data_IF_876712463813
#
_entry.id   IF_876712463813
#
_cell.length_a   1.000
_cell.length_b   1.000
_cell.length_c   1.000
_cell.angle_alpha   90.00
_cell.angle_beta   90.00
_cell.angle_gamma   90.00
#
_symmetry.space_group_name_H-M   'P 1'
#
loop_
_entity.id
_entity.type
_entity.pdbx_description
1 polymer ?
#
# COMPACT_ATOMS: atom_id res chain seq x y z
N UNK A 1 -1.34 46.71 -4.51
CA UNK A 1 -1.38 45.62 -4.38
C UNK A 1 -2.56 44.92 -4.36
N UNK A 2 -2.42 43.74 -4.96
CA UNK A 2 -3.98 42.87 -5.21
C UNK A 2 -4.07 42.18 -4.33
N UNK A 3 -5.43 42.41 -3.78
CA UNK A 3 -4.84 41.39 -2.45
C UNK A 3 -6.05 40.06 -2.75
N UNK A 4 -5.71 38.63 -2.95
CA UNK A 4 -5.99 37.80 -2.96
C UNK A 4 -7.20 37.39 -2.48
N UNK A 5 -8.40 36.73 -3.39
CA UNK A 5 -9.56 36.46 -3.07
C UNK A 5 -9.77 35.45 -2.21
N UNK A 6 -10.55 36.04 -1.04
CA UNK A 6 -10.43 34.57 -0.06
C UNK A 6 -11.81 33.30 -0.37
N UNK A 7 -11.70 32.20 -0.54
CA UNK A 7 -12.86 31.56 -1.31
C UNK A 7 -13.12 30.79 0.19
N UNK A 8 -14.67 30.87 0.28
CA UNK A 8 -15.41 30.04 1.04
C UNK A 8 -15.95 29.24 0.84
N UNK A 9 -16.34 27.47 1.03
CA UNK A 9 -16.74 26.85 0.52
C UNK A 9 -18.48 26.48 1.61
N UNK A 10 -19.65 26.75 0.66
CA UNK A 10 -20.54 26.21 1.31
C UNK A 10 -20.97 24.73 0.60
N UNK A 11 -20.98 23.90 1.93
CA UNK A 11 -21.23 22.41 1.73
C UNK A 11 -22.72 21.99 2.46
N UNK A 12 -23.07 23.21 3.48
CA UNK A 12 -24.45 22.72 4.31
C UNK A 12 -25.22 23.66 3.13
N UNK A 13 -26.73 22.59 3.52
CA UNK A 13 -27.84 23.20 3.15
C UNK A 13 -28.22 24.65 3.70
N UNK A 14 -27.81 24.60 4.60
CA UNK A 14 -28.24 26.36 5.69
C UNK A 14 -27.33 27.46 4.47
N UNK A 15 -26.11 27.09 4.54
CA UNK A 15 -25.41 27.98 3.83
C UNK A 15 -25.65 27.99 2.56
N UNK A 16 -25.96 27.44 1.40
CA UNK A 16 -26.31 26.96 0.22
C UNK A 16 -27.70 28.02 -0.26
N UNK A 17 -28.98 27.88 0.93
CA UNK A 17 -29.73 28.18 1.36
C UNK A 17 -29.40 29.70 1.70
N UNK A 18 -28.86 30.09 2.69
CA UNK A 18 -28.19 31.79 3.07
C UNK A 18 -27.80 32.70 1.96
N UNK A 19 -27.03 31.94 0.97
CA UNK A 19 -25.99 32.28 0.03
C UNK A 19 -24.72 32.98 0.53
N UNK A 20 -24.26 34.16 -0.20
CA UNK A 20 -23.42 34.78 0.19
C UNK A 20 -23.95 36.23 1.59
N UNK A 21 -24.77 35.71 1.71
CA UNK A 21 -25.35 36.50 2.88
C UNK A 21 -24.77 36.48 3.94
N UNK A 22 -24.90 35.48 4.61
CA UNK A 22 -23.57 35.02 5.94
C UNK A 22 -22.50 34.98 5.55
N UNK A 23 -21.62 35.37 4.76
CA UNK A 23 -20.43 35.88 4.82
C UNK A 23 -20.40 37.13 4.60
N UNK A 24 -19.87 37.88 6.56
CA UNK A 24 -19.93 38.85 6.58
C UNK A 24 -19.22 40.17 6.11
N UNK A 25 -17.95 39.51 5.28
CA UNK A 25 -16.65 40.14 4.50
C UNK A 25 -16.97 39.76 3.10
N UNK A 26 -16.82 41.52 2.40
CA UNK A 26 -17.19 41.90 1.22
C UNK A 26 -16.01 41.24 0.32
N UNK A 27 -14.62 41.30 1.05
CA UNK A 27 -14.03 40.75 0.26
C UNK A 27 -13.71 38.91 -0.07
N UNK A 28 -14.98 38.50 0.49
CA UNK A 28 -14.87 36.87 0.70
C UNK A 28 -15.72 36.47 -0.81
N UNK A 29 -15.21 35.42 -1.74
CA UNK A 29 -16.11 34.88 -2.67
C UNK A 29 -16.38 33.49 -1.67
N UNK A 30 -18.04 32.71 -2.27
CA UNK A 30 -18.61 31.95 -1.57
C UNK A 30 -18.45 30.79 -2.88
N UNK A 31 -17.84 29.47 -2.62
CA UNK A 31 -18.02 28.24 -3.99
C UNK A 31 -19.42 27.46 -3.11
N UNK A 32 -19.57 27.34 -4.91
CA UNK A 32 -20.85 25.74 -4.13
C UNK A 32 -20.24 25.08 -5.04
N UNK A 33 -20.12 24.09 -4.55
CA UNK A 33 -19.94 22.48 -4.61
C UNK A 33 -20.85 21.91 -5.60
N UNK A 34 -21.05 21.49 -6.75
CA UNK A 34 -22.17 19.98 -7.51
C UNK A 34 -23.02 21.45 -7.29
N UNK A 35 -22.99 22.73 -7.62
CA UNK A 35 -24.22 23.51 -7.88
C UNK A 35 -24.25 24.25 -9.66
N UNK A 36 -25.29 23.71 -10.30
CA UNK A 36 -25.39 23.84 -11.41
C UNK A 36 -26.80 24.67 -11.64
N UNK A 37 -27.32 25.60 -10.71
CA UNK A 37 -28.46 26.32 -10.76
C UNK A 37 -28.00 27.41 -9.10
N UNK A 38 -28.15 28.37 -9.47
CA UNK A 38 -28.28 29.66 -8.28
C UNK A 38 -29.76 30.30 -8.41
N UNK A 39 -30.14 30.81 -7.06
CA UNK A 39 -31.03 31.96 -7.10
C UNK A 39 -30.87 33.06 -6.21
N UNK A 40 -30.65 34.39 -6.62
CA UNK A 40 -30.42 34.85 -6.16
C UNK A 40 -31.29 35.95 -4.88
N UNK A 41 -32.33 35.23 -4.69
CA UNK A 41 -33.60 35.34 -3.74
C UNK A 41 -32.82 36.21 -2.42
N UNK A 42 -33.47 37.45 -2.17
CA UNK A 42 -33.55 37.90 -1.48
C UNK A 42 -31.77 38.59 -0.83
N UNK A 43 -31.16 38.18 -1.30
CA UNK A 43 -29.91 39.13 -2.24
C UNK A 43 -30.14 40.37 -2.63
N UNK A 44 -29.76 41.57 -1.60
CA UNK A 44 -29.85 43.02 -2.22
C UNK A 44 -29.01 43.77 -2.88
N UNK A 45 -27.81 42.88 -3.39
CA UNK A 45 -26.81 43.57 -4.08
C UNK A 45 -26.35 42.52 -5.57
N UNK A 46 -26.06 43.14 -6.64
CA UNK A 46 -26.05 42.19 -7.57
C UNK A 46 -24.57 41.44 -7.29
N UNK A 47 -24.70 40.27 -7.94
CA UNK A 47 -23.68 39.16 -7.92
C UNK A 47 -22.71 38.95 -9.20
N UNK A 48 -21.48 38.67 -9.12
CA UNK A 48 -21.15 38.04 -10.34
C UNK A 48 -21.06 36.72 -9.71
N UNK A 49 -21.28 35.75 -11.02
CA UNK A 49 -21.27 34.51 -10.89
C UNK A 49 -20.40 33.84 -12.18
N UNK A 50 -19.41 32.98 -11.25
CA UNK A 50 -18.34 32.17 -12.03
C UNK A 50 -18.53 30.67 -12.03
N UNK A 51 -18.67 30.45 -13.22
CA UNK A 51 -19.03 29.10 -13.15
C UNK A 51 -18.01 27.63 -13.62
N UNK A 52 -17.75 27.51 -12.56
CA UNK A 52 -16.23 26.43 -12.71
C UNK A 52 -16.80 24.76 -12.91
N UNK A 53 -15.20 24.36 -13.88
CA UNK A 53 -15.57 23.19 -13.98
C UNK A 53 -14.86 22.28 -12.62
N UNK A 54 -14.90 20.82 -12.50
CA UNK A 54 -14.40 19.87 -11.79
C UNK A 54 -12.74 20.29 -11.67
N UNK A 55 -11.95 20.64 -12.23
CA UNK A 55 -10.89 21.21 -12.04
C UNK A 55 -10.54 22.49 -11.45
N UNK A 56 -11.81 23.26 -11.64
CA UNK A 56 -11.40 24.52 -10.99
C UNK A 56 -11.17 26.01 -12.27
N UNK A 57 -11.65 25.25 -13.71
CA UNK A 57 -11.50 26.31 -14.76
C UNK A 57 -12.82 27.43 -15.07
N UNK A 58 -12.98 28.37 -14.87
CA UNK A 58 -14.02 28.89 -15.14
C UNK A 58 -14.12 28.90 -16.69
N UNK A 59 -15.74 28.42 -16.74
CA UNK A 59 -16.00 28.18 -18.04
C UNK A 59 -17.39 29.15 -18.55
N UNK A 60 -17.89 29.59 -17.46
CA UNK A 60 -19.10 30.53 -17.84
C UNK A 60 -19.10 31.79 -16.90
N UNK A 61 -19.10 33.26 -17.00
CA UNK A 61 -19.49 34.15 -16.35
C UNK A 61 -20.96 34.97 -16.74
N UNK A 62 -21.27 35.25 -15.33
CA UNK A 62 -22.78 35.93 -15.51
C UNK A 62 -22.51 37.30 -14.56
N UNK A 63 -22.13 38.31 -15.09
CA UNK A 63 -21.75 39.41 -14.30
C UNK A 63 -23.40 40.07 -13.94
N UNK A 64 -22.97 40.99 -12.97
CA UNK A 64 -24.26 41.69 -12.58
C UNK A 64 -25.46 41.19 -12.20
N UNK A 65 -25.30 40.26 -11.82
CA UNK A 65 -26.72 39.35 -11.96
C UNK A 65 -27.97 40.33 -10.58
N UNK A 66 -28.58 40.64 -11.07
CA UNK A 66 -29.88 41.36 -10.37
C UNK A 66 -30.26 40.07 -9.08
N UNK A 67 -31.04 41.10 -8.28
CA UNK A 67 -31.98 40.00 -7.27
C UNK A 67 -33.07 39.43 -7.76
N UNK A 68 -33.40 38.22 -6.94
CA UNK A 68 -34.72 37.33 -7.59
C UNK A 68 -34.18 37.02 -8.81
N UNK A 69 -33.35 36.48 -9.27
CA UNK A 69 -32.78 35.60 -10.46
C UNK A 69 -32.61 34.41 -10.45
N UNK A 70 -32.38 33.25 -11.64
CA UNK A 70 -32.72 32.15 -11.06
C UNK A 70 -31.20 32.11 -12.28
N UNK A 71 -30.20 31.75 -12.40
CA UNK A 71 -28.98 31.43 -13.16
C UNK A 71 -28.70 30.09 -12.98
N UNK A 72 -28.43 29.06 -14.49
CA UNK A 72 -27.96 27.84 -14.48
C UNK A 72 -26.84 27.98 -15.33
N UNK A 73 -25.95 26.90 -14.94
CA UNK A 73 -25.31 26.02 -16.08
C UNK A 73 -25.18 24.94 -16.08
N UNK A 74 -25.60 24.06 -17.16
CA UNK A 74 -25.39 22.38 -17.39
C UNK A 74 -24.35 21.90 -17.30
N UNK A 75 -23.39 22.93 -17.62
CA UNK A 75 -21.93 21.63 -17.76
C UNK A 75 -20.79 22.63 -16.47
N UNK A 76 -21.66 23.25 -15.38
CA UNK A 76 -20.93 23.83 -13.97
C UNK A 76 -20.33 22.41 -13.43
N UNK A 77 -19.77 22.07 -12.98
CA UNK A 77 -19.37 21.74 -11.72
C UNK A 77 -19.73 22.65 -10.40
N UNK A 78 -19.70 23.77 -10.41
CA UNK A 78 -19.78 24.52 -9.25
C UNK A 78 -20.12 26.01 -9.62
N UNK A 79 -20.32 26.69 -8.65
CA UNK A 79 -20.53 28.03 -9.11
C UNK A 79 -19.70 28.77 -7.72
N UNK A 80 -18.97 29.94 -8.13
CA UNK A 80 -18.33 31.10 -7.52
C UNK A 80 -19.25 32.11 -7.65
N UNK A 81 -19.72 32.85 -6.03
CA UNK A 81 -20.57 34.03 -6.01
C UNK A 81 -19.55 35.16 -5.64
N UNK A 82 -19.45 36.45 -6.08
CA UNK A 82 -18.66 37.59 -5.61
C UNK A 82 -19.94 38.41 -5.43
N UNK A 83 -19.87 39.21 -4.58
CA UNK A 83 -20.60 40.44 -5.05
C UNK A 83 -19.85 41.47 -6.37
N UNK A 84 -20.68 41.77 -6.68
CA UNK A 84 -20.46 43.11 -8.50
C UNK A 84 -19.43 43.72 -8.28
N UNK A 85 -19.55 44.46 -6.85
CA UNK A 85 -18.58 45.96 -6.40
C UNK A 85 -17.33 45.20 -6.64
N UNK A 86 -16.93 43.80 -6.34
CA UNK A 86 -15.39 43.89 -5.80
C UNK A 86 -14.93 43.63 -7.08
N UNK A 87 -15.18 43.47 -8.34
CA UNK A 87 -14.37 43.56 -10.06
C UNK A 87 -13.35 42.52 -9.73
N UNK A 88 -13.81 41.35 -9.58
CA UNK A 88 -12.69 40.68 -9.58
C UNK A 88 -11.81 40.06 -10.95
N UNK A 89 -10.76 40.26 -10.97
CA UNK A 89 -10.24 40.11 -12.22
C UNK A 89 -10.05 38.83 -12.91
N UNK A 90 -11.24 37.73 -12.47
CA UNK A 90 -11.06 36.33 -13.03
C UNK A 90 -11.97 36.64 -14.66
N UNK A 91 -11.05 35.97 -15.71
CA UNK A 91 -11.76 35.74 -16.49
C UNK A 91 -11.98 33.98 -17.13
N UNK A 92 -13.43 34.11 -17.99
CA UNK A 92 -13.37 32.53 -18.90
C UNK A 92 -11.63 32.27 -19.03
N UNK A 93 -11.38 30.67 -18.50
CA UNK A 93 -10.60 29.87 -18.83
C UNK A 93 -9.47 30.07 -17.63
N UNK A 94 -9.67 31.24 -16.65
CA UNK A 94 -8.78 31.06 -15.25
C UNK A 94 -9.05 29.53 -14.57
N UNK A 95 -7.45 29.13 -13.66
CA UNK A 95 -7.88 28.56 -12.83
C UNK A 95 -8.21 28.67 -11.44
N UNK A 96 -9.12 28.64 -10.80
CA UNK A 96 -9.36 29.11 -9.38
C UNK A 96 -8.89 27.78 -8.66
N UNK A 97 -7.98 27.78 -7.29
CA UNK A 97 -7.81 26.72 -6.37
C UNK A 97 -9.46 26.88 -5.47
N UNK A 98 -9.37 25.73 -5.59
CA UNK A 98 -11.32 25.12 -5.17
C UNK A 98 -10.72 24.64 -3.98
N UNK A 99 -11.53 25.04 -2.33
CA UNK A 99 -11.34 24.41 -1.03
C UNK A 99 -11.55 22.98 -1.47
N UNK A 100 -11.15 21.71 -0.54
CA UNK A 100 -11.28 20.87 -0.54
C UNK A 100 -11.03 19.46 -1.58
N UNK A 101 -10.66 19.99 -2.77
CA UNK A 101 -9.81 19.04 -3.36
C UNK A 101 -8.68 18.39 -3.32
N UNK A 102 -7.97 18.96 -2.25
CA UNK A 102 -7.11 17.86 -1.48
C UNK A 102 -7.45 16.82 -0.82
N UNK A 103 -8.97 16.70 -0.35
CA UNK A 103 -9.33 15.63 0.59
C UNK A 103 -9.68 14.75 -0.50
N UNK A 104 -9.94 14.93 -1.79
CA UNK A 104 -10.36 13.83 -2.16
C UNK A 104 -9.21 13.61 -2.91
N UNK A 105 -8.13 13.84 -3.33
CA UNK A 105 -6.54 13.29 -3.95
C UNK A 105 -5.58 12.81 -2.74
N UNK A 106 -5.93 12.80 -1.18
CA UNK A 106 -5.49 12.24 -0.16
C UNK A 106 -6.15 11.08 0.05
N UNK A 107 -7.67 11.15 -0.36
CA UNK A 107 -8.53 9.88 0.22
C UNK A 107 -8.34 9.06 -0.79
N UNK A 108 -7.71 8.91 -1.92
CA UNK A 108 -7.37 8.45 -2.91
C UNK A 108 -5.92 7.49 -2.94
N UNK A 109 -5.56 8.89 -2.37
CA UNK A 109 -3.85 8.20 -2.50
C UNK A 109 -2.81 7.29 -1.29
N UNK A 110 -4.11 7.67 -0.17
CA UNK A 110 -3.01 7.20 1.27
C UNK A 110 -4.05 5.70 1.47
N UNK A 111 -4.71 5.30 0.87
CA UNK A 111 -4.75 3.40 0.61
C UNK A 111 -3.97 2.95 0.48
N UNK A 112 -3.26 3.53 -1.43
CA UNK A 112 -2.64 2.70 -1.79
C UNK A 112 -1.09 2.94 -1.39
N UNK A 113 -0.91 4.17 -0.89
CA UNK A 113 0.20 4.31 0.20
C UNK A 113 0.19 3.29 1.12
N UNK A 114 -0.22 2.86 2.10
CA UNK A 114 -0.66 2.16 3.06
C UNK A 114 -0.49 1.24 2.58
N UNK A 115 -1.19 0.22 1.48
CA UNK A 115 -1.40 -1.23 1.17
C UNK A 115 0.15 -1.03 0.62
N UNK A 116 1.35 -0.20 -0.05
CA UNK A 116 2.32 -0.53 -0.57
C UNK A 116 3.44 -0.76 0.58
N UNK A 117 3.12 0.48 1.61
CA UNK A 117 3.93 0.43 2.63
C UNK A 117 4.09 -0.93 3.88
N UNK A 118 2.93 -1.87 4.01
CA UNK A 118 2.08 -2.77 4.38
C UNK A 118 3.41 -4.15 3.64
N UNK A 119 2.70 -3.87 2.24
CA UNK A 119 3.85 -5.02 1.15
C UNK A 119 4.60 -5.48 1.30
N UNK A 120 5.67 -4.44 1.25
CA UNK A 120 7.13 -4.05 1.36
C UNK A 120 7.71 -4.21 3.05
N UNK A 121 6.49 -4.08 4.26
CA UNK A 121 7.05 -4.84 5.06
C UNK A 121 7.10 -6.46 5.34
N UNK A 122 5.90 -6.60 4.71
CA UNK A 122 5.43 -8.21 4.88
C UNK A 122 6.54 -9.15 4.00
N UNK A 123 6.71 -8.21 2.86
CA UNK A 123 8.11 -9.03 1.81
C UNK A 123 9.27 -9.01 2.65
N UNK A 124 9.60 -8.29 3.15
CA UNK A 124 10.80 -7.58 3.98
C UNK A 124 11.21 -9.23 5.06
N UNK A 125 9.69 -9.20 5.76
CA UNK A 125 9.91 -10.32 6.90
C UNK A 125 10.46 -11.87 6.10
N UNK A 126 9.04 -12.11 4.90
CA UNK A 126 9.57 -13.29 4.04
C UNK A 126 10.98 -13.74 2.99
N UNK A 127 11.56 -12.49 3.28
CA UNK A 127 12.96 -12.61 2.40
C UNK A 127 14.15 -12.95 4.04
N UNK A 128 13.90 -12.61 4.98
CA UNK A 128 14.54 -12.32 6.02
C UNK A 128 14.80 -14.38 6.90
N UNK A 129 13.29 -14.67 6.54
CA UNK A 129 12.46 -16.03 6.98
C UNK A 129 13.37 -17.14 5.91
N UNK A 130 13.40 -16.64 4.73
CA UNK A 130 13.82 -17.35 3.65
C UNK A 130 15.14 -17.44 4.00
N UNK A 131 16.51 -16.34 4.21
CA UNK A 131 17.55 -16.35 4.46
C UNK A 131 17.94 -17.40 5.41
N UNK A 132 17.38 -17.15 6.57
CA UNK A 132 17.38 -17.92 7.98
C UNK A 132 17.48 -19.73 7.41
N UNK A 133 15.94 -19.57 6.66
CA UNK A 133 15.83 -21.64 6.29
C UNK A 133 16.88 -21.61 5.23
N UNK A 134 17.88 -20.61 4.45
CA UNK A 134 19.19 -21.38 3.80
C UNK A 134 20.25 -21.41 4.52
N UNK A 135 20.24 -20.61 5.83
CA UNK A 135 21.48 -20.80 6.26
C UNK A 135 21.05 -21.84 6.97
N UNK A 136 20.62 -22.15 7.56
CA UNK A 136 19.90 -23.27 8.69
C UNK A 136 20.38 -24.29 8.22
N UNK A 137 19.53 -24.97 6.79
CA UNK A 137 19.79 -26.11 5.67
C UNK A 137 20.93 -25.74 5.57
N UNK A 138 22.15 -24.97 5.27
CA UNK A 138 23.25 -25.02 4.81
C UNK A 138 24.27 -25.77 6.49
N UNK A 139 23.81 -25.75 7.29
CA UNK A 139 24.46 -25.77 8.78
C UNK A 139 23.75 -27.22 8.81
N UNK A 140 22.79 -27.52 9.17
CA UNK A 140 22.28 -28.88 9.17
C UNK A 140 23.32 -29.48 7.89
N UNK A 141 23.45 -29.35 6.98
CA UNK A 141 23.73 -30.29 6.08
C UNK A 141 25.27 -30.33 6.44
N UNK A 142 25.97 -29.28 6.91
CA UNK A 142 27.15 -29.39 7.32
C UNK A 142 27.66 -30.50 8.06
N UNK A 143 26.44 -30.10 9.54
CA UNK A 143 26.43 -31.40 10.29
C UNK A 143 26.48 -32.37 10.35
N UNK A 144 25.54 -33.03 9.21
CA UNK A 144 25.20 -34.24 8.48
C UNK A 144 26.85 -34.78 7.82
N UNK A 145 26.88 -33.89 6.89
CA UNK A 145 28.71 -34.22 6.44
C UNK A 145 29.50 -34.20 7.10
N UNK A 146 29.74 -33.64 8.54
CA UNK A 146 30.31 -33.83 9.04
C UNK A 146 30.32 -35.20 10.17
N UNK A 147 29.45 -35.43 10.90
CA UNK A 147 28.80 -36.62 11.66
C UNK A 147 28.05 -37.63 11.42
N UNK A 148 27.54 -37.49 10.05
CA UNK A 148 26.64 -38.68 9.81
C UNK A 148 26.34 -38.86 10.60
N UNK A 149 25.43 -38.24 11.39
CA UNK A 149 24.10 -38.85 12.87
C UNK A 149 22.71 -38.04 12.19
N UNK A 150 22.27 -38.35 12.09
CA UNK A 150 20.58 -37.68 11.95
C UNK A 150 19.98 -37.40 13.18
N UNK A 151 20.52 -38.15 14.58
CA UNK A 151 20.01 -37.75 15.54
C UNK A 151 20.13 -36.39 15.94
N UNK A 152 21.78 -36.42 16.03
CA UNK A 152 22.32 -35.09 15.94
C UNK A 152 21.95 -33.77 15.25
N UNK A 153 21.42 -34.19 14.02
CA UNK A 153 21.13 -33.32 13.07
C UNK A 153 19.41 -32.39 13.55
N UNK A 154 18.38 -33.84 13.54
CA UNK A 154 17.66 -33.85 14.59
C UNK A 154 17.87 -32.66 16.15
N UNK A 155 18.45 -32.88 16.89
CA UNK A 155 18.28 -31.90 17.97
C UNK A 155 19.05 -30.66 17.90
N UNK A 156 20.10 -30.26 17.08
CA UNK A 156 20.58 -29.17 16.69
C UNK A 156 19.61 -28.28 15.59
N UNK A 157 18.43 -28.54 15.14
CA UNK A 157 17.44 -27.94 14.45
C UNK A 157 16.20 -27.49 15.53
N UNK A 158 15.99 -28.80 16.59
CA UNK A 158 15.27 -28.94 17.46
C UNK A 158 15.34 -27.72 18.15
N UNK A 159 16.37 -27.49 18.54
CA UNK A 159 16.97 -26.56 19.22
C UNK A 159 17.19 -24.79 18.37
N UNK A 160 17.32 -24.91 17.31
CA UNK A 160 16.96 -23.70 16.41
C UNK A 160 15.33 -23.16 16.17
N UNK A 161 14.07 -24.32 16.46
CA UNK A 161 13.21 -23.85 15.91
C UNK A 161 11.81 -25.00 16.34
N UNK A 162 10.93 -24.31 17.04
CA UNK A 162 9.60 -25.44 17.69
C UNK A 162 9.64 -26.27 16.78
N UNK A 163 9.32 -27.92 17.79
CA UNK A 163 8.86 -28.82 16.57
C UNK A 163 7.53 -28.63 15.54
N UNK A 164 6.42 -28.28 16.20
CA UNK A 164 5.96 -27.74 15.09
C UNK A 164 5.71 -27.22 14.02
N UNK A 165 7.03 -26.22 13.85
CA UNK A 165 6.78 -24.91 12.59
C UNK A 165 7.62 -25.33 11.61
N UNK A 166 8.34 -26.54 11.07
CA UNK A 166 8.89 -27.17 10.62
C UNK A 166 9.28 -28.46 9.90
N UNK A 167 9.29 -28.83 8.19
CA UNK A 167 9.07 -29.89 7.39
C UNK A 167 11.03 -30.21 7.48
N UNK A 168 11.13 -31.26 7.39
CA UNK A 168 12.30 -31.68 7.79
C UNK A 168 12.45 -33.21 6.56
N UNK A 169 13.05 -32.92 5.22
CA UNK A 169 13.35 -34.17 4.90
C UNK A 169 14.89 -34.06 4.59
N UNK A 170 15.61 -35.38 4.35
CA UNK A 170 16.75 -35.48 4.32
C UNK A 170 16.82 -37.02 3.18
N UNK A 171 17.61 -36.54 2.10
CA UNK A 171 18.27 -37.53 0.95
C UNK A 171 19.13 -37.60 0.81
N UNK A 172 19.71 -38.79 0.35
CA UNK A 172 21.20 -39.35 0.49
C UNK A 172 21.63 -40.04 -0.60
N UNK A 173 21.95 -39.61 -1.53
CA UNK A 173 22.50 -40.03 -2.88
C UNK A 173 24.02 -41.26 -3.10
N UNK A 174 23.78 -41.92 -3.64
CA UNK A 174 25.17 -42.79 -3.15
C UNK A 174 26.32 -41.76 -4.50
N UNK A 175 27.31 -42.02 -3.73
CA UNK A 175 28.78 -41.48 -4.96
C UNK A 175 28.99 -41.86 -6.25
N UNK A 176 28.52 -41.21 -7.21
CA UNK A 176 28.65 -41.47 -8.75
C UNK A 176 27.15 -41.79 -9.18
N UNK A 177 26.37 -41.86 -8.59
CA UNK A 177 25.42 -42.95 -8.52
C UNK A 177 24.19 -41.75 -8.25
N UNK A 178 22.72 -41.88 -8.66
CA UNK A 178 21.56 -41.40 -8.58
C UNK A 178 20.68 -42.28 -7.67
N UNK A 179 20.98 -43.13 -7.34
CA UNK A 179 20.81 -44.05 -6.44
C UNK A 179 20.49 -43.89 -5.07
N UNK A 180 19.32 -43.53 -4.42
CA UNK A 180 19.24 -43.02 -2.74
C UNK A 180 19.48 -44.27 -1.66
N UNK A 181 19.84 -43.70 -0.97
CA UNK A 181 20.40 -44.64 -0.14
C UNK A 181 19.91 -44.35 1.71
N UNK A 182 19.94 -45.50 2.83
CA UNK A 182 19.12 -44.94 3.49
C UNK A 182 20.59 -44.47 4.69
N UNK A 183 19.91 -43.83 5.61
CA UNK A 183 21.07 -43.36 6.38
C UNK A 183 22.18 -44.27 6.90
N UNK A 184 21.62 -45.40 7.14
CA UNK A 184 22.77 -46.90 7.62
C UNK A 184 24.01 -46.78 6.39
N UNK A 185 23.36 -46.65 5.10
CA UNK A 185 24.29 -47.05 3.76
C UNK A 185 25.30 -45.94 3.65
N UNK A 186 25.28 -45.01 3.88
CA UNK A 186 25.76 -43.66 3.91
C UNK A 186 27.82 -43.98 4.04
N UNK A 187 28.33 -43.43 2.96
CA UNK A 187 29.53 -43.55 3.16
C UNK A 187 30.06 -42.21 2.60
N UNK A 188 32.23 -42.39 2.76
CA UNK A 188 32.53 -41.31 2.02
C UNK A 188 32.45 -40.64 0.82
N UNK A 189 32.03 -39.50 0.35
CA UNK A 189 31.85 -39.17 -0.82
C UNK A 189 30.36 -38.95 -1.15
N UNK A 190 29.54 -39.81 -0.55
CA UNK A 190 27.73 -40.00 -0.81
C UNK A 190 27.62 -38.74 -0.71
N UNK A 191 26.49 -38.04 -1.24
CA UNK A 191 25.49 -36.90 -0.95
C UNK A 191 24.76 -36.68 -0.27
N UNK A 192 24.55 -35.72 0.78
CA UNK A 192 23.96 -35.93 1.22
C UNK A 192 22.85 -34.53 1.45
N UNK A 193 21.23 -34.43 1.23
CA UNK A 193 20.72 -33.27 0.73
C UNK A 193 19.73 -32.81 1.82
N UNK A 194 19.53 -32.03 2.67
CA UNK A 194 18.76 -31.48 3.35
C UNK A 194 18.10 -30.75 2.95
N UNK A 195 16.62 -30.97 3.06
CA UNK A 195 15.40 -29.62 2.67
C UNK A 195 14.14 -29.22 3.72
N UNK A 196 14.40 -28.16 4.18
CA UNK A 196 13.55 -27.62 5.42
C UNK A 196 12.59 -26.80 4.85
N UNK A 197 11.07 -27.02 5.46
CA UNK A 197 9.90 -26.23 4.59
C UNK A 197 9.65 -25.77 6.19
N UNK A 198 9.16 -24.24 6.20
CA UNK A 198 8.14 -23.76 6.69
C UNK A 198 6.58 -22.89 6.36
N UNK A 199 5.85 -23.52 7.03
CA UNK A 199 4.58 -22.37 6.07
C UNK A 199 4.73 -21.11 6.61
N UNK A 200 4.38 -20.00 5.71
CA UNK A 200 4.48 -18.46 6.06
C UNK A 200 3.28 -17.79 5.30
N UNK A 201 2.60 -17.21 6.82
CA UNK A 201 1.59 -16.18 6.26
C UNK A 201 1.36 -15.06 5.77
N UNK A 202 1.58 -14.69 5.03
CA UNK A 202 1.34 -13.07 4.98
C UNK A 202 -0.05 -12.24 5.34
N UNK A 203 0.45 -11.16 6.50
CA UNK A 203 -0.56 -10.60 7.34
C UNK A 203 -0.78 -9.35 6.49
N UNK A 204 -1.27 -9.08 5.26
CA UNK A 204 -1.77 -7.80 4.29
C UNK A 204 -3.11 -7.40 4.46
N UNK A 205 -3.34 -6.05 5.39
CA UNK A 205 -4.62 -5.37 5.35
C UNK A 205 -5.57 -5.78 4.40
N UNK A 206 -6.68 -6.25 4.28
CA UNK A 206 -7.45 -5.92 3.36
C UNK A 206 -7.36 -6.93 1.99
N UNK A 207 -6.38 -7.69 1.98
CA UNK A 207 -6.13 -9.39 1.43
C UNK A 207 -6.69 -10.51 2.32
N UNK A 208 -7.71 -11.23 1.81
CA UNK A 208 -7.40 -12.86 2.14
C UNK A 208 -5.52 -13.13 3.00
N UNK A 209 -5.70 -14.26 3.79
CA UNK A 209 -4.37 -14.28 4.07
C UNK A 209 -3.73 -15.96 3.31
N UNK A 210 -2.99 -15.01 2.08
CA UNK A 210 -2.45 -16.47 1.48
C UNK A 210 -1.34 -17.17 1.94
N UNK A 211 -1.00 -18.53 2.34
CA UNK A 211 -0.12 -19.34 2.70
C UNK A 211 0.47 -19.44 1.87
N UNK A 212 2.36 -19.70 1.88
CA UNK A 212 3.54 -19.75 1.23
C UNK A 212 4.22 -20.70 2.15
N UNK A 213 4.65 -21.97 1.34
CA UNK A 213 5.51 -23.08 1.70
C UNK A 213 7.05 -22.63 1.33
N UNK A 214 7.71 -21.74 2.88
CA UNK A 214 9.25 -21.44 2.36
C UNK A 214 9.58 -22.99 2.38
N UNK A 215 10.48 -23.01 1.41
CA UNK A 215 11.95 -23.91 1.31
C UNK A 215 13.19 -23.99 1.23
N UNK A 216 13.63 -24.75 1.74
CA UNK A 216 15.11 -23.95 1.73
C UNK A 216 15.89 -25.63 1.57
N UNK A 217 16.90 -25.59 0.79
CA UNK A 217 17.55 -26.99 0.15
C UNK A 217 19.40 -26.40 0.20
N UNK A 218 19.68 -27.79 1.02
CA UNK A 218 21.12 -27.38 0.79
C UNK A 218 21.63 -29.11 0.54
N UNK A 219 23.26 -29.01 0.01
CA UNK A 219 23.43 -30.44 -0.32
C UNK A 219 24.95 -30.41 -0.03
N UNK A 220 25.64 -31.34 0.29
CA UNK A 220 27.32 -31.34 0.78
C UNK A 220 27.21 -33.25 0.40
N UNK A 221 28.72 -33.38 0.63
CA UNK A 221 29.26 -34.61 0.66
C UNK A 221 29.94 -35.41 2.18
N UNK A 222 29.57 -36.43 2.64
CA UNK A 222 30.01 -36.95 3.40
C UNK A 222 31.90 -36.72 3.67
N UNK A 223 32.01 -36.39 4.83
CA UNK A 223 33.24 -35.89 4.74
C UNK A 223 33.89 -37.11 5.95
N UNK A 224 33.25 -37.80 6.52
CA UNK A 224 33.78 -39.04 7.54
C UNK A 224 34.42 -40.63 6.68
N UNK A 225 35.66 -40.75 7.27
CA UNK A 225 36.07 -41.73 6.58
C UNK A 225 35.85 -42.96 7.78
N UNK A 226 35.15 -42.75 8.52
CA UNK A 226 34.99 -44.15 9.30
C UNK A 226 34.57 -44.99 8.61
N UNK A 227 35.81 -46.51 8.61
CA UNK A 227 35.02 -47.90 8.53
C UNK A 227 34.10 -48.83 9.39
N UNK A 228 33.73 -48.21 10.13
CA UNK A 228 32.71 -48.95 11.43
C UNK A 228 31.56 -48.74 11.09
N UNK A 229 30.60 -50.23 11.16
CA UNK A 229 29.15 -49.53 11.41
C UNK A 229 28.43 -49.59 12.18
N UNK A 230 27.33 -48.51 12.43
CA UNK A 230 26.78 -47.25 12.05
C UNK A 230 28.55 -46.00 11.81
N UNK A 231 28.49 -45.72 10.19
CA UNK A 231 29.38 -45.05 10.00
C UNK A 231 29.39 -43.47 10.74
N UNK A 232 29.63 -43.69 11.41
CA UNK A 232 29.12 -42.18 12.88
C UNK A 232 30.44 -41.85 13.01
N UNK A 233 30.93 -40.34 12.84
CA UNK A 233 32.25 -39.97 13.21
C UNK A 233 32.00 -38.70 14.41
N UNK A 234 32.99 -39.06 15.41
CA UNK A 234 33.18 -38.42 16.80
C UNK A 234 32.68 -37.14 16.53
#
# INVERSE_FOLDING_TARGET
MIRPLKITTATRFWQRLCGIKKVADIETALYFPRCKAVHTFGVKKALDLFWVSRSGLIIQQNFKVPANKIKACSKAYGVVEVFSQLNPKLKLGDKIKLPGQALVESALVLPVLFLLLFGFLELSLMLQSQQRLTHQAHLATQILSLTNNDEKLAGSLLSAYQEDEIQISITSLKSGSDLEITSAERRYSDLVQVSIGQPYTLNIPFFNRPNFDLTAQASARILCQNLTTPFQCD
#
